data_IF_831047815986
#
_entry.id   IF_831047815986
#
_cell.length_a   1.000
_cell.length_b   1.000
_cell.length_c   1.000
_cell.angle_alpha   90.00
_cell.angle_beta   90.00
_cell.angle_gamma   90.00
#
_symmetry.space_group_name_H-M   'P 1'
#
loop_
_entity.id
_entity.type
_entity.pdbx_description
1 polymer ?
#
# COMPACT_ATOMS: atom_id res chain seq x y z
N UNK A 1 -19.37 -36.00 49.56
CA UNK A 1 -18.83 -34.78 48.87
C UNK A 1 -18.63 -35.04 47.65
N UNK A 2 -19.14 -34.68 46.78
CA UNK A 2 -18.76 -34.66 45.34
C UNK A 2 -17.53 -34.12 44.89
N UNK A 3 -16.75 -34.60 43.69
CA UNK A 3 -15.57 -33.80 43.09
C UNK A 3 -15.89 -33.83 41.66
N UNK A 4 -16.45 -32.92 40.80
CA UNK A 4 -16.80 -32.71 39.37
C UNK A 4 -15.80 -32.72 38.66
N UNK A 5 -15.18 -33.43 37.35
CA UNK A 5 -14.15 -33.61 36.54
C UNK A 5 -13.84 -32.56 35.94
N UNK A 6 -12.68 -31.94 35.84
CA UNK A 6 -11.93 -30.83 35.22
C UNK A 6 -11.90 -30.84 33.63
N UNK A 7 -12.79 -29.97 32.94
CA UNK A 7 -12.94 -29.32 31.32
C UNK A 7 -11.77 -29.60 30.50
N UNK A 8 -12.63 -30.32 29.04
CA UNK A 8 -11.28 -30.34 27.91
C UNK A 8 -11.11 -29.42 27.89
N UNK A 9 -9.48 -28.98 27.45
CA UNK A 9 -9.47 -27.19 26.56
C UNK A 9 -9.40 -27.92 25.38
N UNK A 10 -10.44 -27.29 25.05
CA UNK A 10 -11.17 -27.01 23.32
C UNK A 10 -9.53 -26.22 22.58
N UNK A 11 -9.31 -26.86 21.73
CA UNK A 11 -7.88 -25.96 21.28
C UNK A 11 -8.63 -25.71 20.13
N UNK A 12 -8.85 -24.21 20.51
CA UNK A 12 -9.51 -23.82 19.11
C UNK A 12 -8.57 -22.67 18.37
N UNK A 13 -8.47 -23.68 16.90
CA UNK A 13 -7.75 -23.66 16.11
C UNK A 13 -7.64 -22.35 15.71
N UNK A 14 -6.67 -21.11 15.86
CA UNK A 14 -6.54 -20.19 15.36
C UNK A 14 -6.29 -20.34 14.09
N UNK A 15 -7.73 -20.09 13.05
CA UNK A 15 -7.50 -19.20 11.72
C UNK A 15 -7.14 -17.78 11.79
N UNK A 16 -5.20 -18.32 11.35
CA UNK A 16 -4.99 -16.86 10.58
C UNK A 16 -5.88 -16.28 9.45
N UNK A 17 -6.14 -15.53 9.83
CA UNK A 17 -6.94 -14.42 8.15
C UNK A 17 -6.59 -14.54 6.90
N UNK A 18 -6.58 -15.08 6.05
CA UNK A 18 -6.37 -15.15 4.56
C UNK A 18 -6.19 -14.09 4.13
N UNK A 19 -5.11 -13.37 3.75
CA UNK A 19 -4.79 -11.91 2.68
C UNK A 19 -5.17 -12.18 1.50
N UNK A 20 -6.30 -11.70 0.86
CA UNK A 20 -6.55 -12.21 -0.87
C UNK A 20 -5.83 -11.23 -1.44
N UNK A 21 -5.07 -11.52 -1.96
CA UNK A 21 -4.09 -10.50 -3.19
C UNK A 21 -5.23 -10.22 -4.39
N UNK A 22 -4.90 -9.42 -5.17
CA UNK A 22 -5.82 -9.21 -6.01
C UNK A 22 -5.00 -9.42 -7.04
N UNK A 23 -6.39 -9.63 -8.45
CA UNK A 23 -5.63 -10.43 -9.55
C UNK A 23 -4.63 -9.12 -10.37
N UNK A 24 -4.84 -7.79 -10.11
CA UNK A 24 -4.24 -6.68 -10.25
C UNK A 24 -2.53 -6.50 -9.41
N UNK A 25 -2.53 -7.19 -8.39
CA UNK A 25 -1.41 -6.68 -8.02
C UNK A 25 0.45 -7.00 -8.25
N UNK A 26 -0.14 -8.41 -9.36
CA UNK A 26 1.57 -8.47 -9.27
C UNK A 26 2.05 -7.48 -10.53
N UNK A 27 0.98 -7.27 -11.26
CA UNK A 27 1.16 -6.47 -12.78
C UNK A 27 1.30 -4.88 -12.31
N UNK A 28 0.76 -4.35 -11.18
CA UNK A 28 1.07 -3.00 -10.51
C UNK A 28 2.42 -2.93 -9.62
N UNK A 29 2.77 -3.99 -9.04
CA UNK A 29 3.95 -4.46 -8.22
C UNK A 29 5.05 -4.31 -8.88
N UNK A 30 4.96 -5.00 -10.46
CA UNK A 30 6.17 -4.72 -11.49
C UNK A 30 6.33 -3.80 -11.72
N UNK A 31 5.06 -2.59 -11.77
CA UNK A 31 5.51 -1.54 -12.66
C UNK A 31 5.87 -0.47 -11.42
N UNK A 32 5.73 -0.96 -10.25
CA UNK A 32 6.29 0.24 -9.25
C UNK A 32 8.00 0.48 -9.24
N UNK A 33 9.10 -0.31 -9.95
CA UNK A 33 10.26 -0.09 -9.98
C UNK A 33 10.36 -0.39 -11.15
N UNK A 34 9.69 -0.13 -12.54
CA UNK A 34 10.20 -0.55 -13.62
C UNK A 34 10.72 0.47 -14.61
N UNK A 35 11.83 0.56 -14.52
CA UNK A 35 12.81 1.68 -14.97
C UNK A 35 13.09 1.25 -16.15
N UNK A 36 12.88 0.45 -16.79
CA UNK A 36 12.40 1.04 -18.80
C UNK A 36 11.80 1.88 -19.05
N UNK A 37 10.61 2.57 -18.30
CA UNK A 37 9.83 3.61 -18.82
C UNK A 37 10.10 4.96 -18.23
N UNK A 38 10.19 5.95 -18.64
CA UNK A 38 9.82 6.97 -17.85
C UNK A 38 9.07 7.40 -16.30
N UNK A 39 9.76 8.07 -15.50
CA UNK A 39 9.59 7.84 -14.12
C UNK A 39 8.08 7.73 -13.44
N UNK A 40 7.35 8.82 -14.64
CA UNK A 40 6.01 9.02 -14.21
C UNK A 40 5.00 7.90 -14.40
N UNK A 41 5.33 6.75 -15.29
CA UNK A 41 4.68 5.29 -15.25
C UNK A 41 4.48 5.45 -13.87
N UNK A 42 5.57 4.78 -13.01
CA UNK A 42 5.84 4.20 -11.51
C UNK A 42 4.85 4.62 -11.25
N UNK A 43 4.81 6.27 -10.51
CA UNK A 43 3.81 7.27 -10.72
C UNK A 43 2.48 7.21 -10.55
N UNK A 44 1.98 6.73 -11.77
CA UNK A 44 0.79 6.22 -12.58
C UNK A 44 0.20 5.15 -11.33
N UNK A 45 1.53 3.98 -11.60
CA UNK A 45 1.15 2.69 -10.89
C UNK A 45 0.78 2.58 -9.16
N UNK A 46 1.59 3.71 -8.51
CA UNK A 46 1.16 3.93 -7.33
C UNK A 46 -0.24 4.85 -7.25
N UNK A 47 -0.73 5.39 -8.04
CA UNK A 47 -2.10 6.28 -8.16
C UNK A 47 -3.08 5.29 -8.31
N UNK A 48 -3.17 3.94 -9.68
CA UNK A 48 -3.64 2.95 -9.67
C UNK A 48 -4.04 2.43 -8.22
N UNK A 49 -2.92 1.80 -7.55
CA UNK A 49 -3.05 1.32 -6.19
C UNK A 49 -4.06 1.64 -5.39
N UNK A 50 -3.79 3.48 -4.79
CA UNK A 50 -5.01 4.26 -4.55
C UNK A 50 -6.27 4.10 -4.82
N UNK A 51 -6.49 4.23 -6.27
CA UNK A 51 -7.81 3.62 -7.01
C UNK A 51 -8.04 2.80 -6.52
N UNK A 52 -7.70 1.98 -6.66
CA UNK A 52 -8.14 0.19 -6.43
C UNK A 52 -8.76 0.21 -4.88
N UNK A 53 -7.81 0.56 -3.88
CA UNK A 53 -8.04 1.06 -2.50
C UNK A 53 -9.42 1.74 -2.51
N UNK A 54 -9.59 2.83 -3.34
CA UNK A 54 -10.62 3.52 -3.11
C UNK A 54 -11.60 3.04 -3.72
N UNK A 55 -11.61 2.07 -4.59
CA UNK A 55 -13.18 1.75 -5.00
C UNK A 55 -13.13 0.56 -4.26
N UNK A 56 -12.80 0.05 -3.66
CA UNK A 56 -13.34 -1.01 -2.99
C UNK A 56 -13.74 -0.09 -0.98
N UNK A 57 -12.78 0.80 -0.99
CA UNK A 57 -13.56 1.00 0.72
C UNK A 57 -14.01 2.39 0.87
N UNK A 58 -14.27 3.33 -0.74
CA UNK A 58 -14.89 4.43 -0.67
C UNK A 58 -13.98 5.80 -0.55
N UNK A 59 -12.67 5.43 0.05
CA UNK A 59 -11.60 6.24 -0.02
C UNK A 59 -10.58 6.02 0.40
N UNK A 60 -9.27 7.39 0.28
CA UNK A 60 -8.37 6.46 0.27
C UNK A 60 -7.47 5.66 1.76
N UNK A 61 -6.74 5.40 1.74
CA UNK A 61 -5.83 5.12 3.36
C UNK A 61 -6.06 5.87 3.55
N UNK A 62 -5.61 5.98 5.02
CA UNK A 62 -5.10 7.30 5.76
C UNK A 62 -4.20 6.71 6.70
N UNK A 63 -3.19 7.82 7.55
CA UNK A 63 -2.16 7.48 8.05
C UNK A 63 -0.34 8.08 7.64
N UNK A 64 0.25 7.37 8.28
CA UNK A 64 1.40 7.80 7.47
C UNK A 64 1.88 6.62 6.29
N UNK A 65 3.00 6.39 5.71
CA UNK A 65 3.66 6.20 4.61
C UNK A 65 3.40 4.87 4.68
N UNK A 66 3.79 4.31 5.99
CA UNK A 66 3.71 3.06 6.01
C UNK A 66 2.71 2.77 6.53
N UNK A 67 1.58 3.04 7.25
CA UNK A 67 -0.21 3.15 7.21
C UNK A 67 -0.41 2.69 6.07
N UNK A 68 -0.02 3.85 4.80
CA UNK A 68 -0.74 3.74 3.82
C UNK A 68 -0.41 2.46 3.14
N UNK A 69 1.09 1.94 3.04
CA UNK A 69 1.46 0.65 2.77
C UNK A 69 0.72 -0.61 2.83
N UNK A 70 0.74 -0.74 4.33
CA UNK A 70 0.08 -1.35 5.44
C UNK A 70 -1.00 -1.97 4.95
N UNK A 71 -1.88 -0.30 4.66
CA UNK A 71 -3.77 -1.01 3.73
C UNK A 71 -3.56 -1.44 2.28
N UNK A 72 -2.49 -0.75 1.93
CA UNK A 72 -2.27 -1.38 0.25
C UNK A 72 -1.97 -2.77 0.38
N UNK A 73 -1.10 -3.43 1.19
CA UNK A 73 -0.35 -5.02 1.39
C UNK A 73 -1.55 -5.86 2.35
N UNK A 74 -2.79 -5.28 2.27
CA UNK A 74 -3.86 -6.19 2.66
C UNK A 74 -4.25 -5.81 4.17
N UNK A 75 -3.47 -5.19 4.83
CA UNK A 75 -4.12 -4.77 6.44
C UNK A 75 -5.01 -3.95 7.27
N UNK A 76 -5.96 -4.10 5.99
CA UNK A 76 -7.44 -3.25 5.82
C UNK A 76 -8.87 -4.34 6.38
N UNK A 77 -9.28 -3.94 6.75
CA UNK A 77 -10.73 -4.03 7.19
C UNK A 77 -11.49 -5.23 5.95
N UNK A 78 -11.12 -5.75 4.59
CA UNK A 78 -11.41 -6.42 3.80
C UNK A 78 -10.48 -7.74 3.43
N UNK A 79 -9.11 -7.40 4.04
CA UNK A 79 -7.67 -8.30 4.19
C UNK A 79 -7.68 -8.54 2.56
N UNK A 80 -7.58 -7.41 1.57
CA UNK A 80 -7.51 -7.20 0.60
C UNK A 80 -6.06 -6.73 0.15
N UNK A 81 -5.12 -7.24 -0.88
CA UNK A 81 -4.50 -6.49 -1.22
C UNK A 81 -4.00 -5.71 -2.51
N UNK A 82 -3.39 -5.26 -2.98
CA UNK A 82 -3.20 -4.13 -4.25
C UNK A 82 -1.79 -4.61 -4.17
N UNK A 83 -0.64 -4.68 -3.93
CA UNK A 83 0.58 -4.70 -3.63
C UNK A 83 0.65 -6.59 -3.78
N UNK A 84 1.56 -6.78 -4.55
CA UNK A 84 1.74 -8.52 -4.17
C UNK A 84 2.86 -8.39 -3.31
N UNK A 85 2.97 -9.82 -2.26
CA UNK A 85 3.75 -10.21 -1.40
C UNK A 85 5.36 -10.08 -2.04
N UNK A 86 6.24 -9.49 -1.45
CA UNK A 86 7.55 -9.51 -1.56
C UNK A 86 7.56 -8.69 -2.68
N UNK A 87 6.93 -7.75 -2.60
CA UNK A 87 6.92 -6.67 -4.08
C UNK A 87 8.62 -5.61 -3.35
N UNK A 88 9.50 -5.87 -4.29
CA UNK A 88 10.72 -5.20 -3.90
C UNK A 88 10.50 -3.42 -4.07
N UNK A 89 9.65 -2.34 -4.26
CA UNK A 89 9.10 -1.34 -3.77
C UNK A 89 9.23 -1.12 -2.25
N UNK A 90 8.72 -2.12 -1.67
CA UNK A 90 8.51 -2.22 -0.01
C UNK A 90 9.39 -2.28 0.35
N UNK A 91 10.05 -0.99 0.53
CA UNK A 91 11.41 -1.14 1.54
C UNK A 91 11.10 -0.60 2.92
N UNK A 92 10.89 -1.43 4.09
CA UNK A 92 10.80 -1.32 5.42
C UNK A 92 9.90 -0.81 5.71
N UNK A 93 8.99 -1.58 4.71
CA UNK A 93 6.96 -1.53 5.28
C UNK A 93 6.81 0.19 4.47
N UNK A 94 7.61 0.83 3.60
CA UNK A 94 7.68 1.91 2.86
C UNK A 94 7.41 1.61 1.65
N UNK A 95 6.71 2.38 0.74
CA UNK A 95 6.96 2.01 -0.63
C UNK A 95 7.93 3.31 -1.39
N UNK A 96 9.05 2.67 -1.89
CA UNK A 96 9.91 3.62 -2.58
C UNK A 96 10.07 3.87 -4.36
N UNK A 97 10.22 4.88 -4.52
CA UNK A 97 10.98 5.53 -5.83
C UNK A 97 11.67 4.44 -6.00
N UNK A 98 12.27 4.55 -7.75
CA UNK A 98 13.27 4.36 -8.88
C UNK A 98 14.39 4.58 -7.74
N UNK A 99 14.54 5.16 -7.08
CA UNK A 99 16.00 6.13 -6.59
C UNK A 99 16.02 5.72 -5.06
N UNK A 100 15.02 4.91 -4.55
CA UNK A 100 15.27 4.12 -3.18
C UNK A 100 14.61 5.64 -2.23
N UNK A 101 14.12 6.06 -2.74
CA UNK A 101 13.36 7.49 -1.64
C UNK A 101 12.29 7.09 -1.22
N UNK A 102 11.44 7.05 0.10
CA UNK A 102 9.77 6.89 0.09
C UNK A 102 9.09 8.02 -0.55
N UNK A 103 8.37 7.73 -1.08
CA UNK A 103 7.41 8.35 -1.84
C UNK A 103 6.62 9.50 -0.71
N UNK A 104 6.14 10.72 -0.82
CA UNK A 104 5.48 11.32 0.16
C UNK A 104 4.15 11.78 -0.19
N UNK A 105 3.37 10.83 0.69
CA UNK A 105 1.40 11.18 0.46
C UNK A 105 1.26 11.67 1.02
N UNK A 106 0.43 12.72 0.18
CA UNK A 106 -0.19 13.58 1.24
C UNK A 106 -1.86 13.91 1.17
N UNK A 107 -2.87 13.37 2.13
CA UNK A 107 -4.36 13.32 1.85
C UNK A 107 -4.43 14.81 1.87
N UNK A 108 -5.07 15.37 1.10
CA UNK A 108 -5.88 16.92 1.12
C UNK A 108 -7.35 16.40 1.68
N UNK A 109 -8.06 15.15 1.13
CA UNK A 109 -9.45 14.95 1.31
C UNK A 109 -9.46 13.58 1.49
N UNK A 110 -10.10 12.65 1.66
CA UNK A 110 -10.67 10.88 2.06
C UNK A 110 -10.83 10.54 0.63
N UNK A 111 -10.89 11.44 -0.50
CA UNK A 111 -10.65 11.08 -2.19
C UNK A 111 -9.30 11.72 -2.71
N UNK A 112 -8.68 12.84 -1.93
CA UNK A 112 -7.73 12.94 -2.85
C UNK A 112 -6.65 13.54 -2.38
N UNK A 113 -5.63 12.78 -2.99
CA UNK A 113 -3.94 12.14 -2.72
C UNK A 113 -3.33 12.51 -3.55
N UNK A 114 -2.38 13.70 -2.92
CA UNK A 114 -1.35 13.99 -3.65
C UNK A 114 0.04 13.10 -3.35
N UNK A 115 0.74 12.64 -4.77
CA UNK A 115 1.90 11.60 -4.24
C UNK A 115 3.09 12.38 -4.67
N UNK A 116 4.00 11.71 -4.07
CA UNK A 116 5.70 12.71 -4.02
C UNK A 116 6.68 11.77 -4.73
N UNK A 117 7.52 11.46 -5.36
CA UNK A 117 8.71 11.10 -5.68
C UNK A 117 9.59 12.29 -5.49
N UNK A 118 11.26 11.88 -4.90
CA UNK A 118 12.15 13.19 -4.61
C UNK A 118 12.71 12.75 -5.65
N UNK A 119 12.53 12.27 -7.13
CA UNK A 119 13.42 12.72 -7.93
C UNK A 119 14.99 11.92 -7.69
N UNK A 120 16.12 12.19 -9.18
CA UNK A 120 17.19 11.80 -8.48
C UNK A 120 18.22 12.08 -7.42
N UNK A 121 17.78 12.92 -7.26
CA UNK A 121 18.43 13.93 -6.08
C UNK A 121 18.65 13.36 -4.62
N UNK A 122 17.15 12.65 -4.12
CA UNK A 122 16.54 12.32 -3.08
C UNK A 122 16.50 12.88 -1.95
N UNK A 123 15.99 14.02 -2.45
CA UNK A 123 15.54 15.37 -1.18
C UNK A 123 14.08 15.35 -1.90
N UNK A 124 13.18 15.34 -1.10
CA UNK A 124 12.06 16.23 -1.07
C UNK A 124 11.89 17.31 -1.06
N UNK A 125 10.85 17.99 -2.10
CA UNK A 125 10.63 19.54 -2.37
C UNK A 125 11.52 20.26 -2.91
N UNK A 126 12.18 19.57 -3.86
CA UNK A 126 13.55 19.96 -4.63
C UNK A 126 12.65 19.98 -6.21
N UNK A 127 13.34 20.92 -7.09
CA UNK A 127 12.79 20.88 -8.66
C UNK A 127 12.92 19.70 -9.33
N UNK A 128 13.20 18.54 -9.12
CA UNK A 128 13.67 17.66 -10.05
C UNK A 128 12.22 16.14 -9.44
N UNK A 129 11.99 16.99 -8.50
CA UNK A 129 10.03 16.20 -7.83
C UNK A 129 9.53 15.65 -8.90
N UNK A 130 8.76 14.49 -8.95
CA UNK A 130 7.74 14.53 -9.46
C UNK A 130 6.84 14.11 -8.95
N UNK A 131 5.43 14.63 -9.21
CA UNK A 131 4.70 14.52 -8.89
C UNK A 131 3.05 14.55 -8.93
N UNK A 132 2.09 13.18 -8.98
CA UNK A 132 0.90 13.18 -9.11
C UNK A 132 -0.19 13.95 -8.36
N UNK A 133 -0.48 14.93 -9.23
CA UNK A 133 -1.42 15.55 -8.34
C UNK A 133 -3.25 15.47 -8.83
N UNK A 134 -3.85 15.20 -7.18
CA UNK A 134 -5.21 14.95 -7.33
C UNK A 134 -6.02 15.42 -8.95
N UNK A 135 -6.50 14.17 -10.14
CA UNK A 135 -7.34 14.85 -10.94
C UNK A 135 -8.65 15.56 -10.13
N UNK A 136 -9.04 16.89 -10.38
CA UNK A 136 -9.98 17.09 -9.90
C UNK A 136 -11.07 16.46 -11.21
N UNK A 137 -12.10 15.43 -10.94
CA UNK A 137 -12.95 15.04 -11.49
C UNK A 137 -14.19 14.97 -10.96
#
# INVERSE_FOLDING_TARGET
>A
MAQVPAEAVSSEREVTPVITVSPVAQELSEALLDTDGPPEAELEAVGQLLYFHRQAFGENPVGDNGDIVAALSGQNAKLAAWIAPGCDAVVNGQLVDRWGTPYWFHAMSGREMEIRSAGPDREQFTDDDLFLSPVSR
#
